data_IF_598905679023
#
_entry.id   IF_598905679023
#
_cell.length_a   1.000
_cell.length_b   1.000
_cell.length_c   1.000
_cell.angle_alpha   90.00
_cell.angle_beta   90.00
_cell.angle_gamma   90.00
#
_symmetry.space_group_name_H-M   'P 1'
#
loop_
_entity.id
_entity.type
_entity.pdbx_description
1 polymer ?
#
# COMPACT_ATOMS: atom_id res chain seq x y z
N UNK A 1 73.37 -53.65 -6.69
CA UNK A 1 72.18 -54.35 -7.34
C UNK A 1 71.02 -53.96 -7.16
N UNK A 2 70.55 -54.48 -5.76
CA UNK A 2 69.22 -54.26 -5.36
C UNK A 2 68.22 -53.05 -5.08
N UNK A 3 69.62 -52.22 -4.67
CA UNK A 3 68.54 -50.67 -4.43
C UNK A 3 68.53 -50.37 -6.18
N UNK A 4 69.07 -50.33 -7.21
CA UNK A 4 68.75 -50.01 -8.50
C UNK A 4 67.97 -50.57 -8.91
N UNK A 5 67.48 -51.99 -8.65
CA UNK A 5 66.42 -52.39 -9.51
C UNK A 5 64.88 -51.69 -8.65
N UNK A 6 65.08 -51.60 -7.07
CA UNK A 6 63.92 -51.09 -6.49
C UNK A 6 63.96 -49.93 -7.08
N UNK A 7 64.96 -48.76 -7.23
CA UNK A 7 64.51 -47.39 -8.01
C UNK A 7 63.91 -47.61 -9.34
N UNK A 8 64.05 -48.76 -10.04
CA UNK A 8 63.41 -48.54 -11.33
C UNK A 8 61.77 -49.29 -11.24
N UNK A 9 62.18 -50.07 -9.89
CA UNK A 9 60.29 -50.74 -9.79
C UNK A 9 59.45 -49.40 -8.93
N UNK A 10 59.90 -48.83 -8.32
CA UNK A 10 59.63 -47.39 -7.86
C UNK A 10 59.30 -46.56 -9.14
N UNK A 11 60.46 -46.27 -9.91
CA UNK A 11 59.88 -45.33 -11.02
C UNK A 11 59.17 -45.75 -11.80
N UNK A 12 58.74 -47.20 -12.01
CA UNK A 12 57.88 -47.93 -13.18
C UNK A 12 56.51 -47.54 -12.30
N UNK A 13 56.10 -47.92 -11.18
CA UNK A 13 54.74 -47.87 -10.24
C UNK A 13 54.60 -45.96 -9.78
N UNK A 14 55.39 -45.23 -10.47
CA UNK A 14 55.44 -43.90 -9.79
C UNK A 14 54.84 -43.28 -11.55
N UNK A 15 55.41 -43.87 -12.59
CA UNK A 15 54.84 -43.46 -13.98
C UNK A 15 54.02 -43.30 -14.60
N UNK A 16 52.66 -44.85 -13.74
CA UNK A 16 51.75 -44.73 -14.61
C UNK A 16 50.61 -43.96 -13.70
N UNK A 17 51.04 -42.91 -13.59
CA UNK A 17 49.92 -41.81 -13.52
C UNK A 17 49.81 -40.49 -14.54
N UNK A 18 50.64 -40.62 -15.74
CA UNK A 18 50.66 -39.74 -16.46
C UNK A 18 50.79 -40.09 -17.86
N UNK A 19 49.77 -40.78 -18.27
CA UNK A 19 48.79 -41.29 -19.40
C UNK A 19 48.39 -39.85 -19.68
N UNK A 20 48.83 -39.09 -21.08
CA UNK A 20 48.69 -38.01 -21.89
C UNK A 20 47.57 -38.46 -22.49
N UNK A 21 46.53 -38.95 -22.16
CA UNK A 21 45.01 -39.10 -22.26
C UNK A 21 44.20 -38.48 -21.49
N UNK A 22 43.79 -36.95 -21.90
CA UNK A 22 42.64 -36.30 -21.14
C UNK A 22 41.77 -37.16 -20.62
N UNK A 23 41.30 -37.44 -19.60
CA UNK A 23 40.65 -38.16 -18.91
C UNK A 23 38.84 -38.28 -19.28
N UNK A 24 38.44 -38.97 -20.53
CA UNK A 24 37.60 -39.05 -21.25
C UNK A 24 36.28 -39.59 -20.34
N UNK A 25 35.27 -38.91 -20.83
CA UNK A 25 33.99 -39.72 -20.13
C UNK A 25 32.72 -39.21 -20.54
N UNK A 26 32.03 -39.92 -20.36
CA UNK A 26 30.45 -39.91 -21.02
C UNK A 26 29.40 -39.00 -20.29
N UNK A 27 28.66 -38.24 -21.15
CA UNK A 27 28.04 -37.60 -20.61
C UNK A 27 26.17 -37.97 -19.86
N UNK A 28 25.53 -36.94 -19.49
CA UNK A 28 24.68 -37.91 -19.08
C UNK A 28 24.49 -36.71 -17.42
N UNK A 29 23.95 -37.26 -16.28
CA UNK A 29 23.97 -36.36 -15.85
C UNK A 29 25.46 -35.89 -14.40
N UNK A 30 25.70 -35.01 -14.50
CA UNK A 30 27.05 -34.75 -13.57
C UNK A 30 27.23 -35.29 -12.22
N UNK A 31 26.08 -36.27 -11.50
CA UNK A 31 26.33 -37.26 -10.48
C UNK A 31 27.21 -38.32 -10.89
N UNK A 32 26.93 -38.69 -12.06
CA UNK A 32 27.43 -39.79 -12.64
C UNK A 32 28.90 -40.09 -13.55
N UNK A 33 29.64 -38.26 -13.20
CA UNK A 33 30.36 -38.41 -14.01
C UNK A 33 31.75 -38.31 -12.94
N UNK A 34 32.93 -39.35 -13.19
CA UNK A 34 33.97 -39.81 -12.43
C UNK A 34 34.75 -38.05 -12.07
N UNK A 35 35.28 -38.60 -10.70
CA UNK A 35 36.22 -37.26 -10.79
C UNK A 35 37.80 -37.03 -11.77
N UNK A 36 38.07 -35.51 -11.88
CA UNK A 36 38.67 -35.28 -12.92
C UNK A 36 38.17 -35.54 -14.02
N UNK A 37 36.89 -36.07 -14.51
CA UNK A 37 37.00 -35.59 -16.17
C UNK A 37 37.09 -34.08 -16.53
N UNK A 38 37.96 -34.73 -17.44
CA UNK A 38 38.61 -33.57 -18.42
C UNK A 38 37.84 -33.30 -20.39
N UNK A 39 37.38 -34.30 -20.52
CA UNK A 39 36.34 -34.35 -21.99
C UNK A 39 35.08 -35.24 -21.84
N UNK A 40 34.03 -34.93 -21.87
CA UNK A 40 32.82 -35.14 -21.81
C UNK A 40 32.48 -35.27 -23.45
N UNK A 41 32.15 -36.81 -23.60
CA UNK A 41 31.45 -37.04 -24.97
C UNK A 41 30.53 -37.84 -24.69
N UNK A 42 29.66 -38.26 -25.94
CA UNK A 42 28.74 -39.17 -25.85
C UNK A 42 26.88 -38.60 -25.55
N UNK A 43 26.87 -37.87 -24.64
CA UNK A 43 25.20 -37.56 -24.25
C UNK A 43 25.64 -35.85 -23.98
N UNK A 44 24.49 -35.19 -23.69
CA UNK A 44 24.74 -33.78 -23.24
C UNK A 44 25.00 -34.13 -21.85
N UNK A 45 25.84 -32.90 -21.38
CA UNK A 45 25.97 -32.58 -20.06
C UNK A 45 25.00 -31.82 -19.30
N UNK A 46 23.96 -32.55 -18.14
CA UNK A 46 23.26 -32.47 -17.41
C UNK A 46 23.51 -32.11 -16.29
N UNK A 47 23.15 -30.72 -15.41
CA UNK A 47 23.20 -30.24 -14.19
C UNK A 47 21.68 -29.73 -14.27
N UNK A 48 21.14 -30.58 -13.29
CA UNK A 48 19.83 -31.32 -12.91
C UNK A 48 19.13 -31.23 -11.26
N UNK A 49 18.49 -30.05 -11.34
CA UNK A 49 17.78 -30.29 -9.78
C UNK A 49 18.11 -29.99 -8.51
N UNK A 50 19.53 -29.11 -8.61
CA UNK A 50 20.41 -28.94 -7.03
C UNK A 50 19.37 -27.48 -6.80
N UNK A 51 19.48 -27.76 -5.37
CA UNK A 51 19.10 -26.70 -4.92
C UNK A 51 20.02 -25.96 -3.85
N UNK A 52 20.77 -26.54 -4.02
CA UNK A 52 22.21 -25.59 -3.35
C UNK A 52 22.90 -24.48 -4.23
N UNK A 53 24.29 -23.77 -4.18
CA UNK A 53 25.28 -23.59 -4.96
C UNK A 53 25.86 -23.98 -5.30
N UNK A 54 26.55 -24.44 -6.41
CA UNK A 54 27.21 -25.55 -7.08
C UNK A 54 28.94 -24.52 -6.79
N UNK A 55 29.45 -24.98 -5.98
CA UNK A 55 30.79 -24.31 -5.65
C UNK A 55 31.69 -25.16 -5.98
N UNK A 56 33.37 -24.89 -6.17
CA UNK A 56 34.60 -25.45 -5.87
C UNK A 56 35.44 -27.01 -5.28
N UNK A 57 34.20 -26.33 -4.07
CA UNK A 57 34.12 -27.10 -2.58
C UNK A 57 33.47 -28.33 -2.40
N UNK A 58 31.73 -28.40 -3.81
CA UNK A 58 31.22 -29.57 -3.74
C UNK A 58 31.57 -30.26 -4.46
N UNK A 59 31.05 -31.63 -4.22
CA UNK A 59 31.61 -32.74 -4.99
C UNK A 59 30.97 -33.03 -6.65
N UNK A 60 30.11 -32.08 -6.68
CA UNK A 60 29.57 -31.78 -7.93
C UNK A 60 30.35 -30.63 -8.98
N UNK A 61 31.00 -29.59 -8.05
CA UNK A 61 31.49 -28.50 -8.47
C UNK A 61 32.96 -29.43 -8.88
N UNK A 62 33.63 -29.97 -8.14
CA UNK A 62 35.13 -30.82 -8.22
C UNK A 62 35.10 -31.40 -9.20
N UNK A 63 33.91 -32.21 -9.89
CA UNK A 63 33.75 -32.95 -11.08
C UNK A 63 33.50 -31.78 -12.42
N UNK A 64 32.53 -30.58 -11.84
CA UNK A 64 33.02 -29.55 -12.98
C UNK A 64 34.10 -28.70 -13.50
N UNK A 65 34.61 -28.15 -12.19
CA UNK A 65 35.80 -27.41 -12.60
C UNK A 65 36.90 -27.89 -13.56
N UNK A 66 37.16 -29.39 -13.24
CA UNK A 66 38.16 -30.08 -14.84
C UNK A 66 37.46 -30.16 -15.51
N UNK A 67 36.71 -29.88 -16.24
CA UNK A 67 36.05 -30.19 -17.34
C UNK A 67 36.36 -29.18 -18.41
N UNK A 68 37.05 -29.40 -19.82
CA UNK A 68 37.97 -28.65 -20.47
C UNK A 68 37.30 -28.84 -21.81
N UNK A 69 36.64 -29.61 -22.09
CA UNK A 69 36.21 -29.53 -23.60
C UNK A 69 34.68 -31.07 -23.24
N UNK A 70 33.60 -29.77 -23.58
CA UNK A 70 32.23 -30.67 -23.94
C UNK A 70 31.70 -30.95 -25.35
N UNK A 71 31.44 -32.25 -26.17
CA UNK A 71 30.92 -32.41 -27.18
C UNK A 71 29.69 -32.37 -27.80
N UNK A 72 28.70 -32.41 -26.67
CA UNK A 72 27.37 -32.62 -26.76
C UNK A 72 26.36 -31.34 -26.11
N UNK A 73 27.16 -30.22 -25.90
CA UNK A 73 26.51 -29.23 -25.01
C UNK A 73 26.24 -29.52 -23.88
N UNK A 74 25.32 -28.29 -23.01
CA UNK A 74 25.06 -28.13 -21.95
C UNK A 74 23.60 -28.11 -21.13
N UNK A 75 23.13 -28.79 -20.25
CA UNK A 75 21.92 -28.36 -19.75
C UNK A 75 21.90 -28.13 -18.43
N UNK A 76 20.99 -26.75 -18.24
CA UNK A 76 20.90 -26.74 -16.81
C UNK A 76 19.33 -27.02 -17.00
N UNK A 77 19.32 -27.37 -16.19
CA UNK A 77 17.73 -27.80 -15.78
C UNK A 77 17.03 -27.77 -14.36
N UNK A 78 16.10 -26.91 -13.76
CA UNK A 78 15.39 -27.12 -12.57
C UNK A 78 16.35 -26.69 -11.66
N UNK A 79 17.34 -25.99 -11.59
CA UNK A 79 18.43 -25.21 -10.25
C UNK A 79 17.81 -24.19 -9.65
N UNK A 80 18.30 -24.23 -8.52
CA UNK A 80 18.11 -22.70 -7.68
C UNK A 80 18.98 -22.34 -7.29
N UNK A 81 20.62 -22.30 -7.70
CA UNK A 81 21.72 -21.43 -7.90
C UNK A 81 21.51 -20.54 -8.30
N UNK A 82 21.99 -19.31 -7.60
CA UNK A 82 22.06 -17.94 -8.50
C UNK A 82 23.14 -17.68 -9.51
N UNK A 83 24.49 -18.01 -9.23
CA UNK A 83 25.38 -18.33 -9.97
C UNK A 83 26.06 -19.50 -10.70
N UNK A 84 26.50 -19.72 -11.97
CA UNK A 84 26.85 -20.81 -12.69
C UNK A 84 28.40 -20.36 -12.94
N UNK A 85 29.36 -20.56 -12.67
CA UNK A 85 30.86 -20.06 -12.23
C UNK A 85 31.91 -21.19 -11.81
N UNK A 86 31.36 -22.51 -12.16
CA UNK A 86 32.09 -23.27 -11.83
C UNK A 86 33.14 -24.20 -12.84
N UNK A 87 32.65 -23.71 -14.07
CA UNK A 87 33.13 -24.83 -15.16
C UNK A 87 34.30 -23.50 -15.86
N UNK A 88 35.15 -23.11 -14.91
CA UNK A 88 36.18 -22.21 -15.40
C UNK A 88 36.98 -22.64 -16.07
N UNK A 89 37.46 -23.90 -16.19
CA UNK A 89 38.22 -24.38 -17.38
C UNK A 89 37.52 -25.10 -18.38
N UNK A 90 36.39 -24.82 -18.80
CA UNK A 90 35.82 -25.24 -19.83
C UNK A 90 36.69 -24.36 -21.36
N UNK A 91 36.96 -24.95 -22.30
CA UNK A 91 37.89 -24.21 -23.47
C UNK A 91 37.09 -24.57 -24.58
N UNK A 92 36.44 -25.61 -24.85
CA UNK A 92 35.66 -25.80 -26.11
C UNK A 92 34.23 -26.18 -25.55
N UNK A 93 33.49 -26.19 -26.08
CA UNK A 93 31.98 -26.48 -25.92
C UNK A 93 31.01 -26.53 -27.76
N UNK A 94 30.88 -27.72 -28.12
CA UNK A 94 30.58 -28.30 -29.27
C UNK A 94 28.96 -28.80 -29.33
N UNK A 95 28.49 -28.79 -30.40
CA UNK A 95 26.92 -30.08 -30.67
C UNK A 95 27.32 -30.66 -31.80
N UNK A 96 26.82 -31.54 -32.01
CA UNK A 96 27.09 -32.31 -33.24
C UNK A 96 25.65 -31.58 -34.03
N UNK A 97 25.95 -31.45 -35.51
CA UNK A 97 24.93 -30.78 -36.22
C UNK A 97 23.60 -31.70 -36.11
N UNK A 98 22.31 -30.79 -35.77
CA UNK A 98 20.68 -31.33 -35.04
C UNK A 98 20.84 -32.22 -33.88
N UNK A 99 22.00 -31.54 -33.32
CA UNK A 99 21.05 -32.15 -31.47
C UNK A 99 20.89 -31.15 -30.60
N UNK A 100 20.61 -30.06 -31.29
CA UNK A 100 19.46 -29.09 -30.52
C UNK A 100 20.38 -27.51 -30.04
N UNK A 101 20.53 -26.71 -29.27
CA UNK A 101 21.66 -25.25 -28.98
C UNK A 101 22.75 -26.33 -28.33
N UNK A 102 23.63 -25.85 -27.94
CA UNK A 102 25.18 -25.62 -27.46
C UNK A 102 24.50 -25.48 -25.75
N UNK A 103 23.53 -24.49 -25.45
CA UNK A 103 23.01 -24.27 -23.98
C UNK A 103 22.08 -24.63 -23.75
N UNK A 104 21.29 -24.94 -23.35
CA UNK A 104 20.15 -25.02 -22.75
C UNK A 104 19.62 -24.66 -21.55
N UNK A 105 19.15 -23.91 -21.13
CA UNK A 105 18.60 -22.97 -20.13
C UNK A 105 17.00 -23.33 -19.65
N UNK A 106 16.67 -24.81 -18.65
CA UNK A 106 15.68 -24.82 -18.24
C UNK A 106 14.58 -24.68 -17.06
N UNK A 107 13.89 -24.00 -16.74
CA UNK A 107 13.29 -23.39 -15.27
C UNK A 107 14.47 -23.13 -14.34
N UNK A 108 15.46 -22.54 -14.65
CA UNK A 108 16.17 -22.11 -13.63
C UNK A 108 15.93 -20.64 -13.34
N UNK A 109 15.09 -20.50 -12.32
CA UNK A 109 13.82 -19.36 -11.33
C UNK A 109 15.02 -18.43 -11.28
N UNK A 110 16.01 -18.67 -10.70
CA UNK A 110 17.06 -17.55 -9.59
C UNK A 110 18.22 -17.58 -10.47
N UNK A 111 18.66 -18.08 -11.12
CA UNK A 111 19.88 -18.04 -12.02
C UNK A 111 19.83 -16.31 -12.84
N UNK A 112 20.77 -15.80 -12.30
CA UNK A 112 21.51 -14.49 -12.46
C UNK A 112 22.89 -14.65 -13.39
N UNK A 113 23.76 -15.41 -12.85
CA UNK A 113 25.11 -15.06 -13.64
C UNK A 113 25.33 -16.68 -14.36
N UNK A 114 26.37 -16.46 -15.28
CA UNK A 114 26.84 -17.53 -16.06
C UNK A 114 28.13 -17.31 -16.49
N UNK A 115 28.68 -18.02 -16.44
CA UNK A 115 30.64 -17.20 -16.76
C UNK A 115 31.50 -18.67 -17.05
N UNK A 116 31.86 -18.71 -18.35
CA UNK A 116 32.84 -19.58 -18.97
C UNK A 116 33.99 -18.81 -19.11
N UNK A 117 35.02 -18.72 -18.16
CA UNK A 117 36.01 -17.76 -18.32
C UNK A 117 37.09 -18.11 -19.68
N UNK A 118 37.40 -19.40 -19.15
CA UNK A 118 38.60 -19.79 -19.89
C UNK A 118 38.08 -20.40 -21.72
N UNK A 119 36.57 -20.16 -22.11
CA UNK A 119 35.66 -20.63 -23.41
C UNK A 119 36.56 -19.83 -24.43
N UNK A 120 36.95 -20.63 -25.52
CA UNK A 120 37.72 -20.22 -26.57
C UNK A 120 37.08 -20.19 -27.71
N UNK A 121 35.97 -21.87 -27.95
CA UNK A 121 35.67 -22.52 -29.08
C UNK A 121 34.30 -22.84 -28.37
N UNK A 122 33.36 -22.01 -29.49
CA UNK A 122 31.62 -22.91 -29.99
C UNK A 122 31.94 -23.41 -31.19
N UNK A 123 31.18 -24.32 -31.08
CA UNK A 123 31.05 -25.16 -32.37
C UNK A 123 30.04 -25.65 -32.19
N UNK A 124 28.48 -25.23 -32.91
CA UNK A 124 27.44 -26.20 -32.98
C UNK A 124 26.56 -25.32 -34.16
N UNK A 125 25.46 -25.97 -34.41
CA UNK A 125 24.15 -25.20 -35.24
C UNK A 125 23.15 -24.20 -34.49
N UNK A 126 22.84 -23.10 -35.40
CA UNK A 126 21.74 -22.48 -34.67
C UNK A 126 20.49 -23.27 -33.75
N UNK A 127 19.85 -22.50 -32.78
CA UNK A 127 20.30 -21.77 -32.26
C UNK A 127 21.27 -22.08 -31.02
N UNK A 128 22.39 -21.10 -30.65
CA UNK A 128 23.44 -21.65 -29.63
C UNK A 128 22.95 -21.82 -28.28
N UNK A 129 21.77 -20.80 -27.78
CA UNK A 129 21.19 -20.93 -26.00
C UNK A 129 19.83 -20.88 -26.75
N UNK A 130 19.20 -21.63 -25.68
CA UNK A 130 17.73 -21.95 -25.83
C UNK A 130 17.25 -21.45 -24.51
N UNK A 131 16.86 -20.82 -24.24
CA UNK A 131 16.35 -20.39 -22.63
C UNK A 131 14.55 -21.28 -22.56
N UNK A 132 14.29 -21.77 -21.84
CA UNK A 132 13.32 -22.36 -21.58
C UNK A 132 12.34 -22.31 -20.43
N UNK A 133 11.47 -21.36 -20.13
CA UNK A 133 11.29 -21.04 -18.72
C UNK A 133 11.88 -20.39 -17.46
N UNK A 134 13.42 -19.67 -18.21
CA UNK A 134 14.20 -19.19 -17.42
C UNK A 134 14.55 -18.15 -17.07
N UNK A 135 15.08 -17.78 -15.82
CA UNK A 135 15.05 -15.99 -15.47
C UNK A 135 16.61 -15.50 -16.14
N UNK A 136 17.24 -16.22 -16.37
CA UNK A 136 18.77 -15.71 -17.17
C UNK A 136 18.03 -14.49 -18.13
N UNK A 137 17.55 -14.50 -19.33
CA UNK A 137 16.78 -13.52 -20.06
C UNK A 137 16.28 -12.04 -19.40
N UNK A 138 15.40 -12.32 -18.40
CA UNK A 138 15.11 -11.22 -17.85
C UNK A 138 16.04 -10.07 -17.04
N UNK A 139 17.39 -11.10 -16.02
CA UNK A 139 18.19 -10.50 -15.70
C UNK A 139 19.01 -9.90 -16.79
N UNK A 140 19.67 -10.27 -17.56
CA UNK A 140 20.34 -9.74 -19.03
C UNK A 140 19.80 -8.89 -18.99
N UNK A 141 18.39 -8.38 -19.54
CA UNK A 141 17.51 -7.17 -19.91
C UNK A 141 18.01 -6.44 -19.16
N UNK A 142 18.06 -6.67 -17.38
CA UNK A 142 18.00 -5.44 -16.24
C UNK A 142 19.56 -4.87 -16.32
N UNK A 143 20.31 -5.76 -16.31
CA UNK A 143 22.23 -5.52 -16.19
C UNK A 143 22.87 -5.71 -16.72
N UNK A 144 23.92 -4.59 -17.53
CA UNK A 144 24.40 -4.38 -18.34
C UNK A 144 25.47 -5.37 -18.12
N UNK A 145 25.95 -5.98 -16.82
CA UNK A 145 27.13 -6.92 -16.31
C UNK A 145 27.11 -8.05 -16.51
N UNK A 146 25.34 -8.78 -16.73
CA UNK A 146 24.98 -9.95 -16.76
C UNK A 146 24.64 -10.17 -18.67
N UNK A 147 24.55 -8.55 -18.94
CA UNK A 147 24.81 -8.64 -20.64
C UNK A 147 26.20 -9.33 -20.73
N UNK A 148 26.83 -8.29 -20.51
CA UNK A 148 28.41 -8.62 -21.11
C UNK A 148 28.67 -9.57 -20.58
N UNK A 149 28.49 -10.80 -19.61
CA UNK A 149 28.83 -11.82 -19.41
C UNK A 149 28.04 -13.18 -20.74
N UNK A 150 27.34 -12.97 -20.98
CA UNK A 150 26.31 -13.36 -22.06
C UNK A 150 27.46 -13.08 -23.76
N UNK A 151 27.42 -11.90 -23.87
CA UNK A 151 28.22 -11.41 -24.82
C UNK A 151 30.21 -11.95 -24.84
N UNK A 152 30.10 -12.24 -23.92
CA UNK A 152 31.85 -12.69 -23.50
C UNK A 152 31.68 -14.00 -24.19
N UNK A 153 30.20 -15.04 -23.56
CA UNK A 153 30.39 -16.43 -23.95
C UNK A 153 29.78 -16.36 -25.52
N UNK A 154 29.25 -15.61 -26.38
CA UNK A 154 29.23 -15.62 -27.92
C UNK A 154 30.50 -14.90 -28.40
N UNK A 155 31.20 -14.38 -28.06
CA UNK A 155 32.54 -14.35 -29.00
C UNK A 155 32.79 -15.33 -28.89
N UNK A 156 33.34 -16.53 -28.16
CA UNK A 156 33.54 -17.88 -28.26
C UNK A 156 33.40 -18.33 -29.37
N UNK A 157 31.91 -18.08 -29.86
CA UNK A 157 31.77 -18.72 -31.55
C UNK A 157 32.52 -18.41 -32.77
N UNK A 158 33.57 -17.49 -32.63
CA UNK A 158 34.27 -16.77 -33.69
C UNK A 158 33.31 -16.66 -34.98
N UNK A 159 34.46 -16.92 -36.41
CA UNK A 159 34.27 -15.89 -37.45
C UNK A 159 32.91 -17.17 -38.30
N UNK A 160 33.04 -18.72 -37.50
CA UNK A 160 32.05 -19.95 -37.86
C UNK A 160 30.72 -19.47 -37.60
N UNK A 161 30.12 -18.26 -37.04
CA UNK A 161 28.85 -18.44 -37.17
C UNK A 161 28.28 -16.75 -37.29
N UNK A 162 27.46 -16.34 -38.19
CA UNK A 162 27.76 -15.08 -38.92
C UNK A 162 26.78 -14.18 -37.42
N UNK A 163 27.50 -13.64 -37.49
CA UNK A 163 27.34 -11.72 -36.50
C UNK A 163 25.95 -11.37 -36.47
N UNK A 164 25.39 -11.84 -37.17
CA UNK A 164 24.05 -10.52 -37.77
C UNK A 164 22.48 -11.55 -37.76
N UNK A 165 22.62 -13.01 -37.10
CA UNK A 165 21.67 -13.88 -37.98
C UNK A 165 20.78 -13.43 -36.75
N UNK A 166 19.27 -13.52 -36.81
CA UNK A 166 18.51 -12.76 -36.14
C UNK A 166 18.15 -14.48 -34.79
N UNK A 167 19.30 -15.78 -34.81
CA UNK A 167 18.93 -16.82 -34.14
C UNK A 167 19.28 -17.25 -33.52
N UNK A 168 20.34 -16.00 -32.65
CA UNK A 168 21.39 -16.79 -32.16
C UNK A 168 21.11 -17.55 -30.85
N UNK A 169 20.04 -16.96 -29.98
CA UNK A 169 19.27 -17.60 -29.46
C UNK A 169 17.45 -17.74 -29.43
N UNK A 170 16.92 -19.28 -29.03
CA UNK A 170 15.58 -19.61 -28.71
C UNK A 170 15.31 -18.82 -27.05
N UNK A 171 13.91 -18.60 -27.37
CA UNK A 171 13.33 -17.89 -25.90
C UNK A 171 12.09 -18.83 -26.02
N UNK A 172 12.02 -19.56 -25.15
CA UNK A 172 10.29 -19.74 -25.02
C UNK A 172 9.99 -19.10 -23.81
N UNK A 173 9.57 -18.52 -23.74
CA UNK A 173 8.34 -17.86 -22.61
C UNK A 173 7.41 -18.94 -22.18
N UNK A 174 7.45 -19.19 -20.60
CA UNK A 174 5.67 -19.33 -20.28
C UNK A 174 4.93 -18.41 -21.56
N UNK A 175 4.16 -18.57 -22.30
CA UNK A 175 3.11 -18.66 -22.23
C UNK A 175 1.98 -18.15 -21.22
N UNK A 176 2.26 -17.49 -20.27
CA UNK A 176 1.32 -17.70 -18.76
C UNK A 176 0.18 -17.80 -19.68
N UNK A 177 -0.73 -19.45 -19.50
CA UNK A 177 -1.60 -19.15 -19.18
C UNK A 177 -1.92 -18.98 -17.89
N UNK A 178 -1.94 -17.83 -17.65
CA UNK A 178 -2.28 -17.08 -16.41
C UNK A 178 -3.54 -17.91 -16.71
N UNK A 179 -4.30 -18.86 -15.57
CA UNK A 179 -5.88 -19.37 -15.67
C UNK A 179 -6.58 -17.79 -15.69
N UNK A 180 -7.19 -17.90 -16.47
CA UNK A 180 -7.86 -16.21 -16.79
C UNK A 180 -9.03 -15.95 -15.82
N UNK A 181 -9.00 -16.88 -15.04
CA UNK A 181 -9.77 -16.33 -13.63
C UNK A 181 -9.29 -15.50 -12.26
N UNK A 182 -7.56 -15.44 -12.84
CA UNK A 182 -7.26 -14.04 -11.60
C UNK A 182 -7.68 -13.01 -11.94
N UNK A 183 -7.77 -12.50 -13.13
CA UNK A 183 -7.99 -11.22 -13.26
C UNK A 183 -9.21 -10.81 -12.96
N UNK A 184 -10.30 -12.09 -13.20
CA UNK A 184 -11.61 -12.23 -12.83
C UNK A 184 -12.12 -11.85 -11.41
N UNK A 185 -11.00 -12.41 -10.71
CA UNK A 185 -11.01 -12.27 -8.88
C UNK A 185 -10.92 -11.18 -8.98
N UNK A 186 -9.74 -10.47 -9.15
CA UNK A 186 -9.59 -9.25 -9.17
C UNK A 186 -10.77 -8.22 -9.39
N UNK A 187 -10.62 -8.37 -10.56
CA UNK A 187 -11.92 -7.14 -11.42
C UNK A 187 -13.57 -7.46 -10.31
N UNK A 188 -13.72 -8.38 -10.39
CA UNK A 188 -14.74 -9.13 -9.24
C UNK A 188 -14.76 -8.67 -7.81
N UNK A 189 -13.27 -8.71 -7.37
CA UNK A 189 -13.36 -7.99 -6.16
C UNK A 189 -13.57 -6.54 -6.06
N UNK A 190 -12.59 -6.38 -6.88
CA UNK A 190 -12.66 -4.67 -7.13
C UNK A 190 -14.14 -4.01 -6.91
N UNK A 191 -15.37 -4.78 -8.00
CA UNK A 191 -16.59 -4.11 -8.41
C UNK A 191 -17.10 -4.57 -7.15
N UNK A 192 -17.19 -5.77 -6.67
CA UNK A 192 -17.39 -6.08 -5.10
C UNK A 192 -17.37 -5.28 -3.92
N UNK A 193 -16.42 -4.54 -3.71
CA UNK A 193 -15.92 -3.45 -3.03
C UNK A 193 -16.21 -2.22 -3.24
N UNK A 194 -15.99 -2.08 -4.57
CA UNK A 194 -17.16 -0.87 -4.71
C UNK A 194 -18.99 -0.98 -4.26
N UNK A 195 -19.02 -1.75 -5.09
CA UNK A 195 -20.60 -2.25 -4.70
C UNK A 195 -21.32 -1.98 -3.09
N UNK A 196 -20.48 -2.57 -2.38
CA UNK A 196 -20.26 -2.73 -0.94
C UNK A 196 -20.18 -0.93 -0.05
N UNK A 197 -19.37 -0.42 -0.67
CA UNK A 197 -19.10 0.97 -0.16
C UNK A 197 -20.44 1.73 -0.58
N UNK A 198 -21.10 1.77 -2.07
CA UNK A 198 -21.96 2.16 -2.42
C UNK A 198 -23.46 2.03 -1.70
N UNK A 199 -23.38 1.04 -1.01
CA UNK A 199 -24.38 0.11 -0.33
C UNK A 199 -24.49 0.95 1.07
N UNK A 200 -23.66 1.26 1.68
CA UNK A 200 -23.19 1.52 2.81
C UNK A 200 -22.95 2.82 3.16
N UNK A 201 -22.66 3.68 1.54
CA UNK A 201 -23.09 5.40 1.37
C UNK A 201 -24.36 5.66 1.07
N UNK A 202 -25.38 4.32 0.94
CA UNK A 202 -25.84 5.19 0.57
C UNK A 202 -27.73 4.56 1.49
N UNK A 203 -26.87 3.48 2.97
CA UNK A 203 -27.65 3.72 3.44
C UNK A 203 -27.20 4.56 4.70
N UNK A 204 -25.93 5.26 4.81
CA UNK A 204 -25.68 6.72 5.52
C UNK A 204 -26.27 7.79 5.31
N UNK A 205 -26.60 8.17 3.70
CA UNK A 205 -27.48 9.12 3.19
C UNK A 205 -28.70 9.01 3.61
N UNK A 206 -29.84 7.52 3.37
CA UNK A 206 -30.99 7.26 3.78
C UNK A 206 -31.09 7.88 5.08
N UNK A 207 -30.18 7.06 6.32
CA UNK A 207 -30.29 7.67 7.59
C UNK A 207 -30.22 9.07 7.74
N UNK A 208 -29.04 9.79 7.58
CA UNK A 208 -29.33 10.98 7.18
C UNK A 208 -30.57 11.55 6.79
N UNK A 209 -30.72 11.44 5.78
CA UNK A 209 -32.11 12.10 4.93
C UNK A 209 -33.40 11.72 6.34
N UNK A 210 -33.59 11.09 6.60
CA UNK A 210 -34.48 10.57 7.90
C UNK A 210 -34.22 11.64 8.67
N UNK A 211 -33.47 11.87 9.43
CA UNK A 211 -32.95 12.64 10.78
C UNK A 211 -33.06 13.94 10.52
N UNK A 212 -32.68 14.17 8.85
CA UNK A 212 -32.89 15.38 8.29
C UNK A 212 -34.43 16.20 8.18
N UNK A 213 -35.02 15.24 7.90
CA UNK A 213 -36.32 15.59 7.53
C UNK A 213 -37.21 15.39 9.22
N UNK A 214 -36.74 14.88 9.63
CA UNK A 214 -37.60 15.14 11.37
C UNK A 214 -37.19 16.19 11.55
N UNK A 215 -35.93 16.45 12.05
CA UNK A 215 -35.23 17.58 12.61
C UNK A 215 -36.27 18.70 11.84
N UNK A 216 -36.30 19.08 10.16
CA UNK A 216 -36.69 20.08 9.49
C UNK A 216 -38.09 20.12 9.76
N UNK A 217 -39.50 18.65 10.28
CA UNK A 217 -40.39 18.83 10.67
C UNK A 217 -40.69 18.89 11.93
N UNK A 218 -39.53 18.65 12.65
CA UNK A 218 -39.59 19.65 14.21
C UNK A 218 -39.42 20.68 14.51
N UNK A 219 -38.45 21.57 12.92
CA UNK A 219 -38.36 23.09 13.28
C UNK A 219 -40.17 23.55 12.39
N UNK A 220 -40.45 23.37 11.65
CA UNK A 220 -41.81 23.46 11.09
C UNK A 220 -42.94 23.49 12.09
N UNK A 221 -42.95 22.02 12.13
CA UNK A 221 -43.94 22.26 13.67
C UNK A 221 -43.75 23.31 15.14
N UNK A 222 -42.88 23.42 15.58
CA UNK A 222 -42.25 24.27 16.39
C UNK A 222 -43.10 25.83 15.65
N UNK A 223 -42.35 26.44 14.29
CA UNK A 223 -42.73 27.54 13.85
C UNK A 223 -44.27 27.65 13.83
N UNK A 224 -44.75 26.45 13.50
CA UNK A 224 -46.50 26.55 13.25
C UNK A 224 -46.79 26.61 15.03
N UNK A 225 -46.71 26.18 16.04
CA UNK A 225 -47.11 26.52 17.27
C UNK A 225 -46.92 27.81 17.49
N UNK A 226 -46.13 28.64 17.29
CA UNK A 226 -45.29 29.29 17.74
C UNK A 226 -46.53 30.16 17.19
N UNK A 227 -46.63 30.44 15.82
CA UNK A 227 -47.91 31.12 14.51
C UNK A 227 -49.04 30.85 15.47
N UNK A 228 -49.60 29.70 15.72
CA UNK A 228 -50.79 29.42 16.37
C UNK A 228 -50.87 29.81 17.83
N UNK A 229 -49.80 29.90 18.53
CA UNK A 229 -50.04 30.55 20.11
C UNK A 229 -50.31 32.24 20.07
N UNK A 230 -49.46 32.72 18.84
CA UNK A 230 -49.95 34.75 18.69
C UNK A 230 -50.97 34.91 18.14
N UNK A 231 -51.87 33.72 17.01
CA UNK A 231 -52.76 34.14 16.64
C UNK A 231 -53.93 33.67 17.90
N UNK A 232 -53.64 32.22 18.74
CA UNK A 232 -54.48 32.30 19.73
C UNK A 232 -54.79 33.52 20.99
N UNK A 233 -53.22 33.86 21.08
CA UNK A 233 -53.29 35.13 22.36
C UNK A 233 -53.82 36.34 21.53
N UNK A 234 -54.02 36.43 20.15
CA UNK A 234 -54.51 37.52 19.74
C UNK A 234 -55.93 37.30 19.34
N UNK A 235 -56.43 36.49 19.51
CA UNK A 235 -57.36 36.07 19.28
C UNK A 235 -58.57 36.49 20.92
N UNK A 236 -57.40 36.04 22.13
CA UNK A 236 -58.00 36.33 23.65
C UNK A 236 -58.06 37.83 23.86
N UNK A 237 -56.95 38.32 22.91
CA UNK A 237 -56.58 40.00 23.06
C UNK A 237 -58.20 40.47 22.34
N UNK A 238 -58.63 40.22 20.84
CA UNK A 238 -59.57 40.86 20.00
C UNK A 238 -60.86 40.19 20.96
N UNK A 239 -61.39 39.56 22.05
CA UNK A 239 -62.40 38.49 22.67
C UNK A 239 -62.36 39.36 24.25
N UNK A 240 -61.50 39.65 24.27
CA UNK A 240 -61.43 40.47 25.60
C UNK A 240 -61.83 42.08 24.93
N UNK A 241 -61.31 42.78 24.33
CA UNK A 241 -61.32 43.87 23.52
C UNK A 241 -62.76 43.98 22.97
N UNK A 242 -63.71 42.82 22.53
CA UNK A 242 -65.20 43.08 22.08
C UNK A 242 -65.68 42.60 23.16
N UNK A 243 -65.25 42.24 24.76
CA UNK A 243 -66.41 42.45 26.08
C UNK A 243 -66.02 43.48 26.31
N UNK A 244 -64.80 44.21 26.54
CA UNK A 244 -64.83 45.51 26.88
C UNK A 244 -65.60 46.27 26.17
N UNK A 245 -65.42 46.50 24.86
CA UNK A 245 -66.44 47.34 24.19
C UNK A 245 -67.77 47.29 24.31
N UNK A 246 -68.20 45.77 24.56
CA UNK A 246 -69.42 45.77 24.44
C UNK A 246 -69.83 46.30 26.56
N UNK A 247 -69.26 45.88 27.30
CA UNK A 247 -69.10 46.70 28.37
C UNK A 247 -69.32 48.01 28.26
N UNK A 248 -68.20 48.83 27.76
CA UNK A 248 -67.85 50.15 27.83
C UNK A 248 -69.52 50.60 27.05
N UNK A 249 -70.18 49.80 25.92
CA UNK A 249 -70.86 50.22 24.83
C UNK A 249 -72.36 50.26 26.48
N UNK A 250 -72.10 49.02 27.17
CA UNK A 250 -73.53 49.11 28.14
C UNK A 250 -73.54 50.25 28.81
N UNK A 251 -72.13 50.33 29.43
CA UNK A 251 -71.82 51.61 30.55
C UNK A 251 -72.21 52.82 30.11
N UNK A 252 -71.86 52.83 28.67
CA UNK A 252 -71.86 54.62 28.13
C UNK A 252 -73.72 54.28 28.02
N UNK A 253 -74.49 53.63 27.62
CA UNK A 253 -75.82 53.76 27.81
C UNK A 253 -76.36 53.90 28.94
N UNK A 254 -76.08 52.80 30.26
CA UNK A 254 -76.22 53.20 31.50
C UNK A 254 -75.87 54.68 32.34
N UNK A 255 -74.54 54.84 31.55
CA UNK A 255 -73.97 56.64 31.67
C UNK A 255 -74.81 57.40 31.04
N UNK A 256 -75.55 57.42 29.79
CA UNK A 256 -76.47 58.11 28.97
C UNK A 256 -77.75 58.06 29.49
N UNK A 257 -78.21 57.01 29.84
CA UNK A 257 -79.47 56.90 31.06
C UNK A 257 -79.51 57.65 32.58
N UNK A 258 -78.04 57.44 33.06
CA UNK A 258 -77.57 58.07 34.45
C UNK A 258 -77.75 59.98 33.98
N UNK A 259 -77.01 60.17 32.95
CA UNK A 259 -77.17 61.62 32.85
C UNK A 259 -78.04 61.98 32.52
N UNK A 260 -79.08 61.28 31.40
CA UNK A 260 -80.30 61.65 31.54
C UNK A 260 -81.07 61.89 32.50
N UNK A 261 -81.13 60.78 33.83
CA UNK A 261 -81.34 60.82 34.34
C UNK A 261 -80.74 61.99 35.71
N UNK A 262 -79.88 62.74 35.41
CA UNK A 262 -78.94 63.47 36.28
C UNK A 262 -79.31 64.81 35.43
N UNK A 263 -79.53 65.27 34.05
CA UNK A 263 -79.80 66.61 33.62
C UNK A 263 -81.02 67.05 33.84
N UNK A 264 -81.75 65.97 34.41
CA UNK A 264 -82.71 66.70 35.31
C UNK A 264 -83.07 66.72 36.94
N UNK A 265 -82.04 66.49 37.40
CA UNK A 265 -81.16 66.85 38.77
C UNK A 265 -80.27 68.12 38.74
N UNK A 266 -80.70 69.44 40.13
CA UNK A 266 -80.49 70.43 39.34
C UNK A 266 -78.76 70.97 40.20
N UNK A 267 -78.32 70.00 41.14
CA UNK A 267 -77.49 69.90 41.84
C UNK A 267 -76.39 68.86 42.30
N UNK A 268 -75.33 68.44 41.83
CA UNK A 268 -73.83 68.38 42.14
C UNK A 268 -72.90 69.18 41.84
N UNK A 269 -71.86 68.63 42.53
CA UNK A 269 -70.57 69.76 43.01
C UNK A 269 -69.24 68.85 42.37
N UNK A 270 -68.15 69.99 42.14
CA UNK A 270 -67.09 69.77 40.90
C UNK A 270 -66.00 68.61 41.72
N UNK A 271 -65.99 67.93 43.08
CA UNK A 271 -64.58 67.87 43.76
C UNK A 271 -64.91 65.86 43.42
N UNK A 272 -65.43 65.38 42.68
CA UNK A 272 -64.88 63.90 43.09
C UNK A 272 -64.55 63.58 41.37
N UNK A 273 -64.63 64.17 40.38
CA UNK A 273 -63.47 63.91 39.08
C UNK A 273 -62.28 64.24 38.84
N UNK A 274 -61.56 64.87 40.25
CA UNK A 274 -60.11 65.35 40.01
C UNK A 274 -59.63 63.83 40.88
N UNK A 275 -60.03 63.14 41.72
CA UNK A 275 -59.80 62.13 42.25
C UNK A 275 -59.78 60.89 41.53
N UNK A 276 -60.62 60.52 40.60
CA UNK A 276 -60.21 59.64 39.69
C UNK A 276 -59.15 59.62 38.43
N UNK A 277 -58.99 60.74 38.20
CA UNK A 277 -57.88 61.34 37.43
C UNK A 277 -56.39 60.84 37.60
N UNK A 278 -56.63 61.25 39.51
CA UNK A 278 -55.06 60.90 40.05
C UNK A 278 -54.71 59.28 39.67
N UNK A 279 -55.21 57.99 40.46
CA UNK A 279 -55.38 57.40 40.72
C UNK A 279 -55.01 56.61 39.42
N UNK A 280 -55.97 56.88 37.89
CA UNK A 280 -55.58 56.50 36.63
C UNK A 280 -54.00 56.48 36.60
N UNK A 281 -53.17 57.88 36.90
CA UNK A 281 -51.69 58.27 36.41
C UNK A 281 -50.85 57.17 37.41
N UNK A 282 -51.44 57.09 38.77
CA UNK A 282 -50.69 56.18 39.61
C UNK A 282 -50.47 55.04 38.98
N UNK A 283 -51.45 54.01 38.32
CA UNK A 283 -51.47 52.84 37.92
C UNK A 283 -50.25 52.75 36.13
N UNK A 284 -50.30 53.73 35.79
CA UNK A 284 -49.88 53.71 34.39
C UNK A 284 -48.16 54.18 34.66
N UNK A 285 -47.58 54.33 35.95
CA UNK A 285 -46.33 54.26 36.46
C UNK A 285 -45.81 53.07 36.99
N UNK A 286 -46.97 52.41 37.42
CA UNK A 286 -46.69 51.03 38.28
C UNK A 286 -46.46 50.25 36.81
N UNK A 287 -46.72 50.08 35.72
CA UNK A 287 -46.52 49.42 34.67
C UNK A 287 -45.18 49.91 33.66
N UNK A 288 -44.74 51.39 33.59
CA UNK A 288 -43.49 51.41 33.08
C UNK A 288 -42.39 50.63 33.82
N UNK A 289 -42.67 50.78 35.34
CA UNK A 289 -41.71 50.20 36.53
C UNK A 289 -41.33 48.72 36.37
N UNK A 290 -42.24 48.25 35.86
CA UNK A 290 -42.35 46.78 35.06
C UNK A 290 -41.82 46.54 34.08
N UNK A 291 -41.81 47.06 32.74
CA UNK A 291 -41.34 47.04 32.06
C UNK A 291 -39.49 47.47 31.77
N UNK A 292 -39.22 48.41 32.85
CA UNK A 292 -37.81 48.64 32.83
C UNK A 292 -37.11 47.58 33.83
N UNK A 293 -37.48 46.91 34.95
CA UNK A 293 -37.23 45.76 35.43
C UNK A 293 -37.29 44.43 34.00
N UNK A 294 -37.98 44.24 33.10
CA UNK A 294 -37.87 42.90 32.41
C UNK A 294 -36.66 43.37 31.44
N UNK A 295 -36.75 44.56 30.96
CA UNK A 295 -35.33 45.07 29.94
C UNK A 295 -33.89 44.92 30.45
N UNK A 296 -33.69 45.14 31.73
CA UNK A 296 -32.60 44.69 32.35
C UNK A 296 -32.62 43.20 32.80
N UNK A 297 -33.24 42.53 33.15
CA UNK A 297 -33.62 40.70 33.08
C UNK A 297 -32.71 40.38 31.94
N UNK A 298 -33.63 40.60 30.52
CA UNK A 298 -33.25 40.28 29.72
C UNK A 298 -31.65 40.84 29.16
N UNK A 299 -31.45 41.82 29.50
CA UNK A 299 -29.79 42.60 29.04
C UNK A 299 -28.65 41.61 29.97
N UNK A 300 -28.56 41.22 31.22
CA UNK A 300 -27.89 40.31 32.28
C UNK A 300 -28.02 38.72 31.61
N UNK A 301 -29.21 38.15 31.09
CA UNK A 301 -28.82 36.87 30.40
C UNK A 301 -28.70 36.59 29.17
N UNK A 302 -28.53 38.16 28.56
CA UNK A 302 -27.72 37.81 27.04
C UNK A 302 -26.30 37.90 27.47
N UNK A 303 -25.66 38.56 28.46
CA UNK A 303 -24.65 39.19 28.82
C UNK A 303 -23.93 37.73 29.33
N UNK A 304 -24.83 36.99 30.22
CA UNK A 304 -24.23 35.41 30.11
C UNK A 304 -23.91 34.35 29.27
N UNK A 305 -24.79 34.22 28.29
CA UNK A 305 -24.86 33.53 27.16
C UNK A 305 -23.32 33.75 26.53
N UNK A 306 -23.44 35.32 26.24
CA UNK A 306 -22.03 35.46 25.59
C UNK A 306 -20.77 34.98 26.14
N UNK A 307 -21.04 35.25 27.22
CA UNK A 307 -19.42 34.84 28.54
C UNK A 307 -19.38 33.27 28.19
N UNK A 308 -20.51 32.45 27.96
CA UNK A 308 -20.32 31.09 28.19
C UNK A 308 -19.78 30.67 26.37
N UNK A 309 -20.67 30.84 25.72
CA UNK A 309 -19.80 31.28 24.34
C UNK A 309 -18.28 31.43 23.77
N UNK A 310 -17.54 32.62 24.92
CA UNK A 310 -15.99 33.00 25.00
C UNK A 310 -15.28 31.83 25.56
N UNK A 311 -15.73 31.31 26.62
CA UNK A 311 -14.93 30.05 27.50
C UNK A 311 -15.41 29.03 26.60
N UNK A 312 -16.06 28.40 26.02
CA UNK A 312 -16.31 27.43 24.77
C UNK A 312 -15.25 27.64 23.66
N UNK A 313 -15.22 28.53 23.18
CA UNK A 313 -14.51 29.13 21.57
C UNK A 313 -12.48 28.93 22.45
N UNK A 314 -12.63 29.24 23.72
CA UNK A 314 -11.04 29.15 24.13
C UNK A 314 -11.07 28.10 24.29
N UNK A 315 -11.62 26.86 24.96
CA UNK A 315 -11.56 25.58 25.45
C UNK A 315 -11.29 24.72 23.83
N UNK A 316 -12.03 25.21 23.17
CA UNK A 316 -11.83 24.50 21.41
C UNK A 316 -10.53 24.88 20.97
N UNK A 317 -10.16 25.94 21.15
CA UNK A 317 -8.64 26.56 21.02
C UNK A 317 -7.49 25.78 21.45
N UNK A 318 -7.98 25.89 22.52
CA UNK A 318 -6.77 24.74 23.38
C UNK A 318 -6.67 23.36 23.42
N UNK A 319 -7.82 22.62 22.88
CA UNK A 319 -7.93 21.29 22.59
C UNK A 319 -7.36 20.85 21.19
N UNK A 320 -7.83 21.70 20.52
CA UNK A 320 -7.00 21.81 18.89
C UNK A 320 -5.45 21.43 19.16
N UNK A 321 -4.81 22.99 19.52
CA UNK A 321 -3.45 23.16 20.45
C UNK A 321 -2.98 21.42 20.87
N UNK A 322 -3.71 20.79 21.61
CA UNK A 322 -2.94 19.32 22.19
C UNK A 322 -2.83 18.36 20.94
N UNK A 323 -3.72 18.18 20.02
CA UNK A 323 -3.91 17.49 19.12
C UNK A 323 -2.99 17.78 18.23
N UNK A 324 -2.63 18.68 17.62
CA UNK A 324 -1.27 19.23 16.70
C UNK A 324 -0.49 18.95 17.39
N UNK A 325 -0.20 19.08 18.66
CA UNK A 325 1.24 18.46 19.46
C UNK A 325 1.26 17.12 19.72
N UNK A 326 0.01 16.07 19.94
CA UNK A 326 0.40 14.77 19.64
C UNK A 326 0.62 13.82 18.30
N UNK A 327 -0.11 14.41 17.65
CA UNK A 327 0.56 14.29 16.09
C UNK A 327 1.94 14.70 15.95
N UNK A 328 2.14 15.71 16.01
CA UNK A 328 3.67 16.34 15.54
C UNK A 328 4.97 15.08 16.41
N UNK A 329 4.30 15.33 17.92
CA UNK A 329 4.28 13.82 18.60
C UNK A 329 4.99 12.17 18.21
N UNK A 330 3.46 11.81 17.30
CA UNK A 330 3.60 10.62 17.05
C UNK A 330 4.97 10.63 15.39
N UNK A 331 4.83 11.81 14.61
CA UNK A 331 5.22 11.41 13.66
C UNK A 331 6.93 11.97 14.04
N UNK A 332 7.75 12.37 14.82
CA UNK A 332 8.94 12.30 15.60
C UNK A 332 9.52 10.96 16.28
N UNK A 333 8.70 10.39 16.68
CA UNK A 333 8.63 9.08 16.78
C UNK A 333 8.84 7.64 15.94
N UNK A 334 7.89 8.14 15.09
CA UNK A 334 7.56 7.16 13.73
C UNK A 334 9.40 7.30 13.36
N UNK A 335 9.88 8.39 13.26
CA UNK A 335 10.99 9.02 12.21
C UNK A 335 12.58 8.64 13.25
N UNK A 336 12.56 8.11 14.92
CA UNK A 336 13.02 7.54 15.22
C UNK A 336 13.65 6.39 15.31
N UNK A 337 12.39 5.82 15.14
CA UNK A 337 11.97 4.03 15.19
C UNK A 337 12.62 3.66 13.31
N UNK A 338 12.08 4.63 12.35
CA UNK A 338 13.14 4.40 11.44
C UNK A 338 14.61 4.77 11.13
N UNK A 339 15.26 5.77 11.72
CA UNK A 339 16.37 5.50 12.22
C UNK A 339 16.89 4.62 12.78
N UNK A 340 16.13 3.66 13.94
CA UNK A 340 16.60 2.58 14.57
C UNK A 340 17.02 1.62 14.02
N UNK A 341 15.67 0.83 13.27
CA UNK A 341 15.62 0.20 12.18
C UNK A 341 16.97 0.29 11.32
N UNK A 342 16.99 1.60 10.65
CA UNK A 342 18.43 1.46 9.72
C UNK A 342 19.80 1.15 10.56
N UNK A 343 19.86 1.66 11.29
CA UNK A 343 20.73 1.77 11.98
C UNK A 343 21.49 -0.17 12.65
N UNK A 344 20.86 -0.53 12.72
CA UNK A 344 20.39 -1.80 13.41
C UNK A 344 20.90 -2.38 12.46
N UNK A 345 20.04 -2.64 11.07
CA UNK A 345 20.81 -2.96 9.82
C UNK A 345 21.79 -2.95 9.40
N UNK A 346 22.89 -1.66 9.55
CA UNK A 346 23.89 -1.46 9.24
C UNK A 346 24.64 -2.41 9.98
N UNK A 347 24.78 -2.36 11.18
CA UNK A 347 25.22 -3.08 12.63
C UNK A 347 25.23 -4.29 11.66
N UNK A 348 24.02 -4.94 11.50
CA UNK A 348 24.09 -6.37 11.28
C UNK A 348 25.17 -6.59 9.57
N UNK A 349 24.97 -5.74 8.77
CA UNK A 349 25.97 -5.67 7.92
C UNK A 349 27.23 -6.17 8.08
N UNK A 350 27.54 -4.82 8.90
CA UNK A 350 29.21 -5.25 9.47
C UNK A 350 29.60 -5.91 10.11
N UNK A 351 29.00 -6.81 11.03
CA UNK A 351 28.72 -8.18 12.04
C UNK A 351 29.08 -9.27 10.88
N UNK A 352 28.37 -8.92 10.12
CA UNK A 352 28.20 -10.22 8.97
C UNK A 352 29.54 -9.88 8.48
N UNK A 353 29.92 -8.97 7.56
CA UNK A 353 31.32 -8.35 6.84
C UNK A 353 32.69 -9.20 8.01
N UNK A 354 32.47 -9.05 9.48
CA UNK A 354 33.31 -9.36 9.97
C UNK A 354 33.45 -10.91 10.66
N UNK A 355 32.13 -11.19 10.31
CA UNK A 355 32.35 -13.55 10.77
C UNK A 355 32.95 -13.71 9.50
N UNK A 356 32.98 -13.27 8.17
CA UNK A 356 33.36 -13.59 6.87
C UNK A 356 34.85 -13.36 6.29
N UNK A 357 35.45 -12.78 7.43
CA UNK A 357 37.06 -12.46 7.51
C UNK A 357 37.41 -13.43 8.40
N UNK A 358 36.92 -13.93 9.15
CA UNK A 358 37.22 -14.27 10.30
C UNK A 358 37.55 -15.90 10.44
N UNK A 359 36.58 -16.63 9.23
CA UNK A 359 36.70 -17.75 8.56
C UNK A 359 37.73 -17.74 7.34
N UNK A 360 38.26 -16.98 7.22
CA UNK A 360 39.41 -16.89 5.64
C UNK A 360 40.52 -16.51 6.07
N UNK A 361 41.26 -16.63 7.45
CA UNK A 361 42.31 -16.84 8.17
C UNK A 361 42.24 -17.98 9.18
#
# INVERSE_FOLDING_TARGET
MKLLLLYIFLQIFFFEGSSSYSKLCYGGRVESLPMGCENVIGLPLVIEGFDYEITRHTDVGKRLETIKRVQNGIILRKNTFQSFTVMKSLQYLAIYPNHGPLLKLEHNYYLTSLEFRDLRVLNGSMPLVSFWHDNYPFKMRKSGNIFQQFLDFLAAAGHSIDPCSPDYFDLHFMEENFPSDHWYFVVAGSLGALAVVMIIDTILFTVFQNSWEKKLFELELGREKIRFEKSMKQYELDEKWTKEAQEIKDADKEYMALLKLHNQDPFHAEGELIKWAEEKKLEQEKELRKNEYIEEREKKEKAKEEKIIRELSKARKKEQRRREKEEALKKENEKKEKKKKEMSEKEMKKVKKAKTKTITN
#
